data_IF_700463280982
#
_entry.id   IF_700463280982
#
_cell.length_a   1.000
_cell.length_b   1.000
_cell.length_c   1.000
_cell.angle_alpha   90.00
_cell.angle_beta   90.00
_cell.angle_gamma   90.00
#
_symmetry.space_group_name_H-M   'P 1'
#
loop_
_entity.id
_entity.type
_entity.pdbx_description
1 polymer ?
#
# COMPACT_ATOMS: atom_id res chain seq x y z
N UNK A 1 -1.41 41.78 -14.24
CA UNK A 1 -0.61 41.76 -13.14
C UNK A 1 -0.99 40.42 -12.52
N UNK A 2 0.21 39.20 -12.36
CA UNK A 2 -0.24 38.01 -11.43
C UNK A 2 0.20 38.23 -10.43
N UNK A 3 -0.72 37.11 -9.26
CA UNK A 3 -0.29 37.05 -7.95
C UNK A 3 -0.18 35.38 -7.85
N UNK A 4 0.66 35.13 -6.70
CA UNK A 4 0.76 33.53 -6.58
C UNK A 4 0.82 33.30 -4.82
N UNK A 5 0.89 32.55 -4.62
CA UNK A 5 0.53 31.68 -3.28
C UNK A 5 1.00 30.30 -2.92
N UNK A 6 1.93 30.49 -1.69
CA UNK A 6 2.42 29.15 -1.47
C UNK A 6 1.39 27.95 -0.95
N UNK A 7 1.84 26.28 -1.17
CA UNK A 7 0.90 25.38 -0.86
C UNK A 7 1.61 24.77 -0.27
N UNK A 8 1.52 24.07 0.53
CA UNK A 8 1.82 22.32 1.17
C UNK A 8 1.05 21.56 0.30
N UNK A 9 2.35 20.44 -0.26
CA UNK A 9 1.29 19.35 -0.50
C UNK A 9 2.48 18.03 -0.16
N UNK A 10 1.47 17.37 0.59
CA UNK A 10 1.56 16.15 1.11
C UNK A 10 2.14 14.71 0.05
N UNK A 11 3.42 14.42 0.04
CA UNK A 11 3.77 13.87 -1.28
C UNK A 11 4.40 12.20 -0.44
N UNK A 12 3.76 11.15 -0.81
CA UNK A 12 4.17 9.80 -0.29
C UNK A 12 5.97 9.81 -0.94
N UNK A 13 6.80 9.83 -0.30
CA UNK A 13 8.43 9.82 -0.10
C UNK A 13 8.65 8.28 0.32
N UNK A 14 7.59 7.26 0.81
CA UNK A 14 8.29 5.98 1.16
C UNK A 14 7.43 4.72 1.35
N UNK A 15 7.78 3.77 1.39
CA UNK A 15 6.76 2.27 2.08
C UNK A 15 7.19 1.85 3.15
N UNK A 16 6.72 1.48 4.51
CA UNK A 16 7.61 0.29 5.28
C UNK A 16 6.94 -0.72 5.44
N UNK A 17 7.40 -2.05 4.75
CA UNK A 17 6.48 -3.37 5.29
C UNK A 17 6.75 -3.55 6.48
N UNK A 18 4.92 -3.36 7.00
CA UNK A 18 4.49 -3.58 7.99
C UNK A 18 4.62 -4.87 8.70
N UNK A 19 5.20 -6.27 8.33
CA UNK A 19 5.56 -7.77 8.65
C UNK A 19 7.13 -7.65 8.48
N UNK A 20 8.04 -6.90 7.67
CA UNK A 20 9.64 -7.42 8.13
C UNK A 20 10.34 -6.20 7.83
N UNK A 21 9.72 -4.81 8.14
CA UNK A 21 10.20 -3.69 8.00
C UNK A 21 11.23 -3.01 6.94
N UNK A 22 10.88 -3.99 6.00
CA UNK A 22 11.79 -3.84 5.05
C UNK A 22 11.00 -1.93 4.10
N UNK A 23 12.19 -0.76 4.35
CA UNK A 23 12.02 0.26 3.71
C UNK A 23 11.97 0.36 2.14
N UNK A 24 11.32 0.91 1.23
CA UNK A 24 11.22 1.33 -0.38
C UNK A 24 11.02 2.77 -0.56
N UNK A 25 11.85 3.49 -0.82
CA UNK A 25 11.97 5.35 -0.95
C UNK A 25 11.53 5.10 -2.94
N UNK A 26 10.29 6.59 -2.87
CA UNK A 26 9.86 6.65 -4.32
C UNK A 26 10.96 6.70 -5.29
N UNK A 27 11.32 5.80 -6.22
CA UNK A 27 12.48 5.28 -6.75
C UNK A 27 12.60 3.81 -7.04
N UNK A 28 12.58 3.23 -5.73
CA UNK A 28 13.63 2.26 -5.70
C UNK A 28 12.29 1.26 -6.38
N UNK A 29 12.24 0.58 -7.59
CA UNK A 29 11.74 -0.59 -8.38
C UNK A 29 10.65 -1.26 -7.06
N UNK A 30 11.42 -1.88 -5.98
CA UNK A 30 10.69 -2.69 -4.91
C UNK A 30 9.60 -1.78 -4.16
N UNK A 31 9.41 -0.11 -4.25
CA UNK A 31 8.49 0.41 -4.19
C UNK A 31 7.09 0.24 -4.57
N UNK A 32 6.99 -0.21 -5.94
CA UNK A 32 6.01 -0.42 -6.79
C UNK A 32 5.54 -1.34 -6.82
N UNK A 33 6.36 -2.61 -6.22
CA UNK A 33 5.47 -4.04 -5.61
C UNK A 33 4.98 -4.02 -4.78
N UNK A 34 4.92 -2.71 -3.81
CA UNK A 34 4.21 -3.26 -2.65
C UNK A 34 2.46 -3.29 -2.51
N UNK A 35 1.86 -4.56 -2.11
CA UNK A 35 0.17 -4.51 -1.38
C UNK A 35 0.02 -3.74 -0.79
N UNK A 36 -0.61 -2.57 -0.87
CA UNK A 36 -0.93 -1.42 0.46
C UNK A 36 -2.59 -1.95 0.10
N UNK A 37 -3.19 -1.96 1.17
CA UNK A 37 -4.95 -2.16 1.65
C UNK A 37 -4.55 -0.53 2.49
N UNK A 38 -5.88 0.17 2.09
CA UNK A 38 -6.42 1.60 2.95
C UNK A 38 -8.15 1.30 2.67
N UNK A 39 -8.08 0.96 3.34
CA UNK A 39 -9.84 0.53 3.18
C UNK A 39 -10.95 0.87 4.94
N UNK A 40 -12.33 1.55 4.25
CA UNK A 40 -12.85 1.02 6.08
C UNK A 40 -13.98 -0.19 5.61
N UNK A 41 -13.83 -0.65 6.84
CA UNK A 41 -14.46 -2.02 6.79
C UNK A 41 -16.09 -1.73 6.72
N UNK A 42 -17.26 -2.55 6.02
CA UNK A 42 -18.20 -2.20 5.44
C UNK A 42 -19.20 -2.89 7.13
N UNK A 43 -20.67 -2.81 7.28
CA UNK A 43 -21.51 -3.64 8.36
C UNK A 43 -21.24 -5.22 8.73
N UNK A 44 -21.11 -5.62 9.71
CA UNK A 44 -20.85 -7.20 9.70
C UNK A 44 -19.46 -7.70 9.23
N UNK A 45 -18.66 -7.02 8.99
CA UNK A 45 -17.30 -7.52 8.81
C UNK A 45 -16.18 -7.75 10.35
N UNK A 46 -16.16 -9.24 9.75
CA UNK A 46 -14.96 -9.91 10.82
C UNK A 46 -13.72 -8.81 11.48
N UNK A 47 -13.70 -7.92 10.52
CA UNK A 47 -12.75 -6.89 11.43
C UNK A 47 -13.18 -5.41 12.47
N UNK A 48 -14.68 -5.44 12.70
CA UNK A 48 -15.32 -4.66 13.07
C UNK A 48 -16.06 -3.52 11.87
N UNK A 49 -17.36 -2.91 12.22
CA UNK A 49 -18.22 -2.16 11.64
C UNK A 49 -17.35 -0.87 11.47
N UNK A 50 -16.94 0.02 9.92
CA UNK A 50 -16.46 0.92 10.81
C UNK A 50 -15.14 1.11 10.69
N UNK A 51 -14.61 0.11 10.98
CA UNK A 51 -12.93 -0.43 11.23
C UNK A 51 -12.49 0.27 9.76
N UNK A 52 -10.93 0.83 10.41
CA UNK A 52 -10.37 1.52 9.43
C UNK A 52 -8.99 0.64 8.91
N UNK A 53 -8.97 -0.29 7.76
CA UNK A 53 -8.07 -1.37 7.83
C UNK A 53 -6.88 -0.62 6.87
N UNK A 54 -5.05 -0.65 7.39
CA UNK A 54 -3.97 -0.15 6.46
C UNK A 54 -3.49 -1.18 6.87
N UNK A 55 -2.24 -1.76 5.54
CA UNK A 55 -1.71 -2.63 5.35
C UNK A 55 -0.91 -2.45 4.40
N UNK A 56 0.87 -2.32 4.51
CA UNK A 56 1.77 -2.46 3.60
C UNK A 56 2.52 -3.17 3.76
N UNK A 57 2.79 -4.38 2.54
CA UNK A 57 3.30 -5.46 2.50
C UNK A 57 4.53 -5.48 1.30
N UNK A 58 5.44 -5.48 1.54
CA UNK A 58 6.65 -5.43 0.35
C UNK A 58 6.30 -7.26 -0.25
N UNK A 59 6.66 -7.09 -1.88
CA UNK A 59 6.77 -8.56 -2.50
C UNK A 59 6.76 -9.54 -1.77
N UNK A 60 7.57 -9.93 -1.37
CA UNK A 60 8.34 -10.84 -0.34
C UNK A 60 7.70 -11.41 0.38
N UNK A 61 6.89 -10.82 1.22
CA UNK A 61 6.05 -10.80 2.20
C UNK A 61 4.88 -11.23 1.54
N UNK A 62 4.31 -10.57 0.32
CA UNK A 62 2.89 -10.46 -0.09
C UNK A 62 2.97 -12.22 -0.51
N UNK A 63 3.98 -12.50 -1.33
CA UNK A 63 4.22 -13.92 -1.79
C UNK A 63 4.39 -14.69 -0.63
N UNK A 64 4.68 -14.62 0.60
CA UNK A 64 4.77 -15.35 1.56
C UNK A 64 3.63 -15.83 2.12
N UNK A 65 3.03 -14.57 2.25
CA UNK A 65 1.74 -14.42 3.22
C UNK A 65 -0.02 -15.37 2.45
N UNK A 66 0.72 -14.44 1.24
CA UNK A 66 -0.84 -14.92 0.28
C UNK A 66 -0.34 -15.67 -1.01
N UNK A 67 1.01 -15.79 -1.26
CA UNK A 67 1.20 -16.25 -2.85
C UNK A 67 0.85 -17.47 -3.02
N UNK A 68 0.10 -18.24 -2.57
CA UNK A 68 -0.07 -19.51 -2.80
C UNK A 68 -1.60 -19.54 -3.14
N UNK A 69 -2.40 -18.57 -2.85
CA UNK A 69 -3.81 -18.69 -3.57
C UNK A 69 -4.09 -17.31 -4.47
N UNK A 70 -2.87 -16.16 -5.14
CA UNK A 70 -2.64 -15.81 -5.91
C UNK A 70 -2.62 -16.66 -6.86
N UNK A 71 -3.95 -15.95 -8.12
CA UNK A 71 -4.09 -16.58 -9.19
C UNK A 71 -3.18 -15.32 -10.27
N UNK A 72 -2.54 -16.71 -11.00
CA UNK A 72 -1.39 -16.07 -12.11
C UNK A 72 -1.69 -15.67 -13.64
N UNK A 73 -1.52 -14.63 -14.18
CA UNK A 73 -2.34 -14.63 -15.49
C UNK A 73 -1.23 -14.07 -15.95
N UNK A 74 -0.48 -14.28 -17.59
CA UNK A 74 0.06 -13.91 -18.77
C UNK A 74 -1.46 -12.97 -19.59
N UNK A 75 -1.29 -11.09 -19.19
CA UNK A 75 -2.00 -10.63 -20.43
C UNK A 75 -0.88 -10.48 -21.66
N UNK A 76 -1.73 -11.29 -22.35
CA UNK A 76 -1.60 -10.99 -23.71
C UNK A 76 -1.23 -10.24 -24.32
#
# INVERSE_FOLDING_TARGET
>A
MQQFSKTEILSLSAKTCDRCGRRAEVGDSEFQEFLSVDRVAGFGSVFGDGELIRLDLCQHCVKIVVGQWMQKGKTA
#
